data_IF_008543483364
#
_entry.id   IF_008543483364
#
_cell.length_a   1.000
_cell.length_b   1.000
_cell.length_c   1.000
_cell.angle_alpha   90.00
_cell.angle_beta   90.00
_cell.angle_gamma   90.00
#
_symmetry.space_group_name_H-M   'P 1'
#
loop_
_entity.id
_entity.type
_entity.pdbx_description
1 polymer ?
#
# COMPACT_ATOMS: atom_id res chain seq x y z
N UNK A 1 -12.31 23.63 11.12
CA UNK A 1 -11.59 24.99 10.59
C UNK A 1 -10.90 24.72 9.79
N UNK A 2 -10.33 24.14 9.32
CA UNK A 2 -9.42 24.26 7.79
C UNK A 2 -9.94 24.10 7.15
N UNK A 3 -11.55 23.66 6.67
CA UNK A 3 -12.46 23.36 5.01
C UNK A 3 -13.28 24.17 5.27
N UNK A 4 -13.37 25.38 6.09
CA UNK A 4 -14.15 26.45 6.41
C UNK A 4 -14.60 27.56 4.81
N UNK A 5 -15.36 27.27 4.20
CA UNK A 5 -15.56 28.16 2.96
C UNK A 5 -14.74 27.05 1.83
N UNK A 6 -14.59 25.86 2.10
CA UNK A 6 -13.93 25.01 0.84
C UNK A 6 -15.48 24.30 0.40
N UNK A 7 -15.39 24.40 -1.18
CA UNK A 7 -16.67 23.50 -1.76
C UNK A 7 -15.93 22.31 -2.56
N UNK A 8 -15.62 21.05 -1.81
CA UNK A 8 -14.79 20.23 -2.84
C UNK A 8 -16.13 19.94 -3.82
N UNK A 9 -15.81 19.87 -5.15
CA UNK A 9 -16.45 18.69 -6.03
C UNK A 9 -16.26 17.27 -5.92
N UNK A 10 -14.54 16.77 -5.40
CA UNK A 10 -14.37 15.57 -5.17
C UNK A 10 -13.02 15.53 -4.64
N UNK A 11 -13.83 14.34 -3.63
CA UNK A 11 -12.73 13.90 -2.34
C UNK A 11 -11.78 12.80 -2.97
N UNK A 12 -10.23 12.48 -2.79
CA UNK A 12 -9.52 11.61 -3.24
C UNK A 12 -9.01 11.36 -1.57
N UNK A 13 -9.88 10.60 -0.33
CA UNK A 13 -9.15 10.15 0.99
C UNK A 13 -8.17 9.10 0.96
N UNK A 14 -6.77 8.97 1.37
CA UNK A 14 -6.08 8.01 1.57
C UNK A 14 -5.06 8.40 2.56
N UNK A 15 -5.67 8.54 3.54
CA UNK A 15 -5.33 9.33 4.79
C UNK A 15 -5.33 8.22 6.23
N UNK A 16 -4.47 7.64 6.93
CA UNK A 16 -4.54 7.28 8.10
C UNK A 16 -3.35 7.41 8.77
N UNK A 17 -3.62 7.32 10.27
CA UNK A 17 -3.02 7.47 11.56
C UNK A 17 -2.77 5.77 11.71
N UNK A 18 -1.51 5.67 12.38
CA UNK A 18 -1.15 4.04 12.77
C UNK A 18 -1.58 4.46 14.67
N UNK A 19 -2.09 2.93 14.91
CA UNK A 19 -2.29 3.06 16.46
C UNK A 19 -1.97 1.71 16.80
N UNK A 20 -1.72 2.08 17.96
CA UNK A 20 -1.25 0.33 18.89
C UNK A 20 -2.06 -0.16 18.68
N UNK A 21 -3.64 -0.72 18.42
CA UNK A 21 -4.55 -1.75 18.49
C UNK A 21 -5.46 -1.89 17.49
N UNK A 22 -5.77 -2.61 16.53
CA UNK A 22 -6.60 -2.57 15.55
C UNK A 22 -7.93 -1.73 15.95
N UNK A 23 -8.83 -2.04 17.19
CA UNK A 23 -9.69 -1.04 17.75
C UNK A 23 -9.16 0.54 18.14
N UNK A 24 -8.08 1.01 18.03
CA UNK A 24 -7.74 1.98 18.34
C UNK A 24 -7.72 2.62 16.59
N UNK A 25 -7.23 1.98 15.60
CA UNK A 25 -7.38 2.41 14.30
C UNK A 25 -8.72 2.28 13.70
N UNK A 26 -9.24 1.68 14.47
CA UNK A 26 -10.62 1.84 13.65
C UNK A 26 -11.46 2.94 14.23
N UNK A 27 -11.19 3.46 15.82
CA UNK A 27 -11.71 4.28 16.26
C UNK A 27 -11.24 5.67 15.67
N UNK A 28 -9.64 5.90 15.66
CA UNK A 28 -8.99 7.13 14.97
C UNK A 28 -9.48 7.25 13.39
N UNK A 29 -9.13 6.35 12.69
CA UNK A 29 -9.15 6.37 11.18
C UNK A 29 -10.81 6.54 10.86
N UNK A 30 -11.71 6.18 11.23
CA UNK A 30 -13.39 6.20 11.37
C UNK A 30 -13.61 7.51 11.72
N UNK A 31 -13.20 8.24 12.81
CA UNK A 31 -13.02 9.78 13.62
C UNK A 31 -12.46 11.04 12.15
N UNK A 32 -11.16 10.68 11.40
CA UNK A 32 -11.09 11.28 10.09
C UNK A 32 -11.82 11.69 9.39
N UNK A 33 -12.15 10.19 8.90
CA UNK A 33 -13.05 10.19 7.62
C UNK A 33 -14.08 11.14 7.75
N UNK A 34 -14.91 10.18 9.27
CA UNK A 34 -17.02 11.31 9.91
C UNK A 34 -16.49 12.81 10.15
N UNK A 35 -15.00 12.97 10.20
CA UNK A 35 -15.16 14.92 10.48
C UNK A 35 -14.68 15.60 9.08
N UNK A 36 -14.24 14.74 8.08
CA UNK A 36 -14.13 15.25 6.54
C UNK A 36 -15.49 15.39 6.26
N UNK A 37 -16.04 14.30 6.04
CA UNK A 37 -17.28 14.00 5.83
C UNK A 37 -18.47 15.16 6.06
N UNK A 38 -18.76 15.09 7.32
CA UNK A 38 -19.21 15.79 8.16
C UNK A 38 -19.29 17.31 7.94
N UNK A 39 -17.86 18.00 7.28
CA UNK A 39 -17.72 19.12 6.84
C UNK A 39 -17.94 19.52 5.37
N UNK A 40 -17.97 18.56 4.92
CA UNK A 40 -18.15 18.54 3.34
C UNK A 40 -19.72 18.05 2.41
N UNK A 41 -20.35 17.27 3.51
CA UNK A 41 -21.32 16.38 3.06
C UNK A 41 -22.93 17.67 2.01
N UNK A 42 -22.90 17.93 3.12
CA UNK A 42 -24.12 19.37 3.07
C UNK A 42 -23.60 19.94 1.61
N UNK A 43 -22.61 19.83 1.33
CA UNK A 43 -22.12 20.86 0.17
C UNK A 43 -22.20 20.68 -1.23
N UNK A 44 -23.82 21.91 -1.71
CA UNK A 44 -24.52 21.52 -2.87
C UNK A 44 -23.25 20.69 -4.11
N UNK A 45 -22.24 20.84 -3.85
CA UNK A 45 -21.01 20.65 -5.06
C UNK A 45 -20.31 19.51 -5.29
N UNK A 46 -20.37 18.88 -4.10
CA UNK A 46 -19.47 17.39 -3.87
C UNK A 46 -20.74 16.18 -4.81
N UNK A 47 -19.44 15.83 -5.69
CA UNK A 47 -20.00 14.93 -6.83
C UNK A 47 -19.72 13.21 -6.57
N UNK A 48 -18.28 13.60 -5.64
CA UNK A 48 -17.71 12.09 -5.84
C UNK A 48 -16.87 11.53 -4.42
N UNK A 49 -16.55 10.87 -3.93
CA UNK A 49 -15.78 10.72 -2.72
C UNK A 49 -14.88 9.37 -3.01
N UNK A 50 -13.74 9.28 -3.33
CA UNK A 50 -12.94 7.98 -3.44
C UNK A 50 -12.17 7.63 -2.31
N UNK A 51 -12.32 6.26 -1.81
CA UNK A 51 -12.00 6.22 -0.66
C UNK A 51 -10.76 4.69 -0.80
N UNK A 52 -9.60 5.21 -0.55
CA UNK A 52 -8.12 4.21 -0.21
C UNK A 52 -8.48 3.79 0.72
N UNK A 53 -8.29 2.22 0.39
CA UNK A 53 -8.16 1.44 1.48
C UNK A 53 -7.13 0.06 1.29
N UNK A 54 -6.91 -1.00 0.97
CA UNK A 54 -5.96 -1.93 0.98
C UNK A 54 -6.41 -3.52 0.95
N UNK A 55 -5.55 -4.44 0.65
CA UNK A 55 -5.53 -5.97 0.70
C UNK A 55 -6.12 -6.47 2.06
N UNK A 56 -6.06 -5.48 3.50
CA UNK A 56 -6.40 -5.95 4.77
C UNK A 56 -7.96 -6.25 4.84
N UNK A 57 -8.53 -5.23 3.61
CA UNK A 57 -9.86 -6.28 3.41
C UNK A 57 -10.01 -7.45 3.33
N UNK A 58 -9.20 -8.55 2.63
CA UNK A 58 -9.30 -9.85 2.53
C UNK A 58 -8.25 -10.16 3.23
N UNK A 59 -7.48 -9.92 4.04
CA UNK A 59 -6.53 -10.70 5.19
C UNK A 59 -6.68 -10.32 6.52
N UNK A 60 -6.92 -9.54 6.65
CA UNK A 60 -7.69 -9.30 8.14
C UNK A 60 -6.37 -8.39 8.78
N UNK A 61 -6.68 -7.87 9.74
CA UNK A 61 -5.26 -7.29 10.61
C UNK A 61 -3.75 -7.82 10.66
N UNK A 62 -2.45 -7.55 10.89
CA UNK A 62 -1.16 -8.19 10.94
C UNK A 62 -1.44 -9.36 11.70
N UNK A 63 -2.39 -9.49 12.82
CA UNK A 63 -2.21 -10.38 13.51
C UNK A 63 -3.51 -11.92 13.01
N UNK A 64 -3.66 -11.45 11.94
CA UNK A 64 -5.12 -12.71 11.20
C UNK A 64 -4.14 -13.13 10.43
N UNK A 65 -3.36 -12.71 9.66
CA UNK A 65 -2.54 -13.10 8.71
C UNK A 65 -2.36 -14.28 8.58
N UNK A 66 -1.48 -14.94 9.75
CA UNK A 66 -1.02 -16.39 9.96
C UNK A 66 -2.16 -17.28 10.65
N UNK A 67 -3.61 -16.66 10.18
CA UNK A 67 -4.71 -17.45 10.91
C UNK A 67 -5.78 -18.07 10.08
N UNK A 68 -5.41 -16.75 8.70
CA UNK A 68 -6.13 -17.11 7.88
C UNK A 68 -5.41 -17.67 6.12
N UNK A 69 -6.00 -18.60 5.77
CA UNK A 69 -5.63 -18.88 4.20
C UNK A 69 -6.49 -18.37 3.34
N UNK A 70 -6.38 -17.00 2.93
CA UNK A 70 -7.44 -16.84 2.35
C UNK A 70 -7.49 -17.05 0.50
N UNK A 71 -8.59 -17.64 -0.26
CA UNK A 71 -8.61 -17.75 -1.33
C UNK A 71 -8.16 -16.35 -2.40
N UNK A 72 -7.14 -17.11 -3.02
CA UNK A 72 -6.31 -16.41 -4.10
C UNK A 72 -6.75 -16.05 -6.11
N UNK A 73 -7.16 -15.72 -6.84
CA UNK A 73 -6.73 -14.17 -6.85
C UNK A 73 -7.72 -13.35 -5.88
N UNK A 74 -7.07 -11.99 -5.24
CA UNK A 74 -8.23 -11.82 -4.05
C UNK A 74 -9.35 -10.77 -5.23
N UNK A 75 -10.80 -10.85 -4.96
CA UNK A 75 -11.67 -10.25 -5.75
C UNK A 75 -12.88 -9.53 -4.95
N UNK A 76 -13.23 -8.41 -5.64
CA UNK A 76 -13.78 -7.25 -4.84
C UNK A 76 -15.37 -8.30 -4.08
N UNK A 77 -15.93 -9.40 -4.75
CA UNK A 77 -17.06 -9.82 -4.02
C UNK A 77 -16.50 -10.90 -3.05
N UNK A 78 -15.51 -10.99 -2.57
CA UNK A 78 -15.03 -11.67 -1.59
C UNK A 78 -15.49 -10.99 -0.01
N UNK A 79 -16.51 -11.52 0.40
CA UNK A 79 -16.89 -11.28 1.90
C UNK A 79 -15.94 -10.56 3.27
N UNK A 80 -16.44 -9.76 3.94
CA UNK A 80 -15.89 -9.59 5.22
C UNK A 80 -15.01 -10.30 5.67
N UNK A 81 -14.20 -10.20 6.45
CA UNK A 81 -13.91 -11.58 7.76
C UNK A 81 -14.26 -10.99 9.28
N UNK A 82 -14.54 -11.97 9.70
CA UNK A 82 -15.24 -11.65 11.32
C UNK A 82 -14.24 -11.00 11.87
N UNK A 83 -13.24 -9.99 11.53
CA UNK A 83 -12.74 -9.12 12.48
C UNK A 83 -12.49 -7.96 12.42
N UNK A 84 -12.21 -7.07 13.47
CA UNK A 84 -12.73 -5.71 13.78
C UNK A 84 -11.14 -5.44 12.48
N UNK A 85 -11.64 -4.27 11.47
CA UNK A 85 -10.66 -4.17 10.24
C UNK A 85 -10.92 -2.33 10.11
N UNK A 86 -10.03 -1.06 10.27
CA UNK A 86 -10.39 -0.16 10.53
C UNK A 86 -10.83 0.29 9.12
N UNK A 87 -10.51 -0.37 7.69
CA UNK A 87 -11.52 -0.53 6.47
C UNK A 87 -12.60 -0.31 6.33
N UNK A 88 -13.34 -1.38 7.23
CA UNK A 88 -14.56 -1.94 7.20
C UNK A 88 -15.12 -0.75 7.76
N UNK A 89 -14.53 -0.18 8.74
CA UNK A 89 -15.11 0.91 9.49
C UNK A 89 -15.24 2.20 8.66
N UNK A 90 -13.81 2.56 7.94
CA UNK A 90 -14.23 3.42 6.98
C UNK A 90 -15.39 3.23 5.55
N UNK A 91 -15.24 2.28 5.47
CA UNK A 91 -16.15 1.82 4.53
C UNK A 91 -17.85 2.39 4.60
N UNK A 92 -18.27 1.82 5.91
CA UNK A 92 -19.45 1.91 6.46
C UNK A 92 -19.90 3.35 6.86
N UNK A 93 -18.57 3.97 7.23
CA UNK A 93 -19.11 5.74 7.04
C UNK A 93 -19.35 6.24 6.07
N UNK A 94 -18.54 5.78 4.89
CA UNK A 94 -18.85 6.32 3.50
C UNK A 94 -20.10 6.09 3.27
N UNK A 95 -20.25 4.61 2.85
CA UNK A 95 -21.66 4.30 3.01
C UNK A 95 -23.15 4.84 3.38
N UNK A 96 -22.74 5.05 4.85
CA UNK A 96 -23.93 5.63 5.60
C UNK A 96 -24.08 6.93 5.53
N UNK A 97 -22.18 7.71 4.90
CA UNK A 97 -22.96 9.90 4.20
C UNK A 97 -23.39 9.51 3.20
N UNK A 98 -23.27 8.44 1.99
CA UNK A 98 -23.51 8.73 0.72
C UNK A 98 -25.08 8.40 1.01
N UNK A 99 -25.11 7.43 1.66
CA UNK A 99 -26.73 7.19 1.69
C UNK A 99 -28.14 8.42 2.05
N UNK A 100 -27.21 9.25 2.65
CA UNK A 100 -28.23 10.43 3.36
C UNK A 100 -27.67 11.92 1.94
N UNK A 101 -26.72 11.62 1.20
CA UNK A 101 -26.19 12.89 0.38
C UNK A 101 -26.36 12.34 -1.17
N UNK A 102 -26.12 13.08 -2.07
CA UNK A 102 -26.17 13.00 -3.22
C UNK A 102 -24.90 12.54 -4.14
N UNK A 103 -23.51 12.52 -3.35
CA UNK A 103 -22.23 12.09 -4.08
C UNK A 103 -22.19 10.64 -4.37
N UNK A 104 -21.97 10.35 -5.15
CA UNK A 104 -21.28 8.92 -5.72
C UNK A 104 -19.79 8.73 -5.04
N UNK A 105 -19.74 7.55 -4.46
CA UNK A 105 -18.26 6.97 -3.94
C UNK A 105 -17.69 5.84 -5.01
N UNK A 106 -16.60 5.67 -4.73
CA UNK A 106 -15.62 4.75 -5.01
C UNK A 106 -14.71 4.05 -3.72
N UNK A 107 -14.58 2.86 -3.74
CA UNK A 107 -13.29 2.09 -2.40
C UNK A 107 -12.40 1.63 -3.53
N UNK A 108 -11.39 1.98 -3.70
CA UNK A 108 -10.05 1.20 -3.97
C UNK A 108 -9.20 0.87 -2.93
N UNK A 109 -8.69 -0.76 -3.27
CA UNK A 109 -7.93 -1.76 -2.40
C UNK A 109 -6.81 -2.42 -3.10
N UNK A 110 -5.47 -1.27 -3.26
CA UNK A 110 -4.24 -1.26 -3.54
C UNK A 110 -3.55 -2.47 -2.95
N UNK A 111 -2.82 -3.03 -3.31
CA UNK A 111 -2.00 -4.02 -2.72
C UNK A 111 -0.46 -3.12 -2.32
N UNK A 112 0.57 -3.67 -1.99
CA UNK A 112 1.74 -2.99 -1.90
C UNK A 112 1.69 -2.01 -2.12
N UNK A 113 1.53 -0.27 -2.12
CA UNK A 113 1.53 0.62 -2.50
C UNK A 113 3.26 0.98 -2.77
N UNK A 114 3.83 1.13 -4.39
CA UNK A 114 5.27 1.64 -4.42
C UNK A 114 5.17 2.94 -4.79
N UNK A 115 6.28 4.05 -4.95
CA UNK A 115 6.12 5.15 -5.35
C UNK A 115 7.23 6.30 -4.91
N UNK A 116 7.31 7.24 -5.01
CA UNK A 116 8.34 8.22 -4.71
C UNK A 116 7.26 8.87 -3.61
N UNK A 117 7.92 8.92 -1.89
CA UNK A 117 7.64 9.43 -1.27
C UNK A 117 8.56 9.70 0.01
N UNK A 118 8.60 11.18 0.60
CA UNK A 118 9.17 11.67 1.58
C UNK A 118 8.03 11.70 2.98
N UNK A 119 8.81 11.12 4.03
CA UNK A 119 7.96 10.89 5.20
C UNK A 119 7.04 10.06 5.34
N UNK A 120 6.79 9.13 4.38
CA UNK A 120 6.40 8.10 4.45
C UNK A 120 7.38 6.89 4.72
N UNK A 121 7.50 6.76 5.72
CA UNK A 121 8.76 4.81 5.88
C UNK A 121 8.12 3.72 5.33
N UNK A 122 6.57 3.84 5.62
CA UNK A 122 6.57 2.40 4.97
C UNK A 122 6.05 2.52 3.61
N UNK A 123 7.11 3.26 3.07
CA UNK A 123 6.97 2.58 1.15
C UNK A 123 8.38 1.74 0.88
N UNK A 124 7.94 0.24 0.47
CA UNK A 124 8.98 -0.67 0.44
C UNK A 124 10.06 -0.52 -0.97
N UNK A 125 9.59 0.32 -1.95
CA UNK A 125 10.42 0.53 -2.56
C UNK A 125 11.48 1.54 -2.42
N UNK A 126 11.40 2.51 -1.42
CA UNK A 126 12.53 3.26 -0.85
C UNK A 126 13.07 2.35 0.11
N UNK A 127 12.70 1.68 0.93
CA UNK A 127 13.07 0.97 1.84
C UNK A 127 14.11 -0.16 1.44
N UNK A 128 13.98 -0.88 0.01
CA UNK A 128 14.70 -1.51 -0.75
C UNK A 128 15.74 -0.44 -1.37
N UNK A 129 15.78 0.54 -1.63
CA UNK A 129 16.86 0.90 -2.42
C UNK A 129 17.17 2.09 -1.29
N UNK A 130 17.46 1.85 0.29
CA UNK A 130 18.00 2.47 1.18
C UNK A 130 18.95 1.33 1.43
N UNK A 131 18.39 0.04 1.39
CA UNK A 131 18.83 -1.32 1.74
C UNK A 131 19.84 -1.76 0.76
N UNK A 132 19.97 -1.51 -0.43
CA UNK A 132 20.48 -1.86 -1.13
C UNK A 132 21.64 -0.76 -1.68
N UNK A 133 21.22 0.54 -1.40
CA UNK A 133 22.51 1.53 -0.92
C UNK A 133 23.35 1.15 0.41
N UNK A 134 23.12 0.72 0.99
CA UNK A 134 24.05 0.28 2.24
C UNK A 134 24.00 -0.84 1.90
N UNK A 135 24.09 -1.98 1.61
CA UNK A 135 24.66 -3.17 0.53
C UNK A 135 26.14 -2.76 -0.34
N UNK A 136 25.84 -1.97 -0.91
CA UNK A 136 26.40 -1.69 -1.79
C UNK A 136 27.41 -0.19 -1.49
N UNK A 137 27.36 0.44 -0.35
CA UNK A 137 28.40 0.92 0.29
C UNK A 137 29.32 0.02 1.39
N UNK A 138 28.63 -1.16 1.94
CA UNK A 138 29.77 -2.27 2.79
C UNK A 138 29.93 -3.20 2.48
N UNK A 139 29.68 -3.26 1.16
CA UNK A 139 30.46 -4.85 0.41
C UNK A 139 29.37 -6.02 1.05
N UNK A 140 28.24 -5.50 1.81
CA UNK A 140 27.51 -7.22 2.20
C UNK A 140 26.34 -7.19 1.08
N UNK A 141 26.04 -8.47 0.91
CA UNK A 141 24.81 -9.27 0.06
C UNK A 141 23.44 -8.75 0.44
N UNK A 142 23.47 -8.52 -1.20
CA UNK A 142 22.17 -8.25 -1.35
C UNK A 142 20.87 -9.48 -1.36
N UNK A 143 20.64 -9.97 -0.04
CA UNK A 143 19.69 -10.88 0.53
C UNK A 143 18.42 -10.70 0.45
N UNK A 144 17.32 -11.66 -0.06
CA UNK A 144 15.76 -11.44 0.02
C UNK A 144 15.49 -11.63 1.65
N UNK A 145 14.97 -10.58 2.13
CA UNK A 145 14.54 -10.68 3.94
C UNK A 145 13.53 -11.44 3.81
N UNK A 146 12.72 -11.46 2.63
CA UNK A 146 11.15 -12.24 3.36
C UNK A 146 11.26 -14.02 3.61
N UNK A 147 10.17 -14.25 3.66
CA UNK A 147 9.68 -15.99 3.56
C UNK A 147 10.03 -16.80 2.72
N UNK A 148 10.16 -18.02 2.68
CA UNK A 148 10.23 -18.78 1.66
C UNK A 148 8.69 -18.65 0.63
N UNK A 149 7.41 -18.74 0.92
CA UNK A 149 6.35 -18.64 0.24
C UNK A 149 6.24 -17.25 -0.41
N UNK A 150 6.73 -16.04 0.38
CA UNK A 150 6.69 -14.78 -0.52
C UNK A 150 7.92 -15.13 -1.51
N UNK A 151 9.35 -15.46 -1.66
CA UNK A 151 9.99 -15.56 -2.19
C UNK A 151 9.52 -16.52 -3.97
N UNK A 152 8.37 -17.62 -3.38
CA UNK A 152 8.44 -18.52 -4.42
C UNK A 152 6.94 -18.51 -4.93
N UNK A 153 6.18 -17.92 -3.87
CA UNK A 153 4.83 -17.73 -4.43
C UNK A 153 4.92 -16.40 -5.58
N UNK A 154 3.40 -16.19 -6.32
CA UNK A 154 2.54 -15.21 -7.07
C UNK A 154 2.36 -14.18 -6.24
N UNK A 155 2.89 -12.96 -6.53
CA UNK A 155 2.36 -11.54 -5.96
C UNK A 155 2.30 -10.32 -7.10
N UNK A 156 1.81 -9.50 -6.77
CA UNK A 156 1.57 -8.12 -7.37
C UNK A 156 2.13 -6.94 -6.49
N UNK A 157 1.94 -6.25 -7.19
CA UNK A 157 1.93 -4.50 -6.07
C UNK A 157 1.35 -3.04 -7.18
N UNK A 158 1.47 -2.62 -6.33
CA UNK A 158 0.53 -1.13 -7.04
C UNK A 158 1.08 0.09 -7.16
N UNK A 159 1.92 0.63 -8.12
CA UNK A 159 2.28 1.71 -8.44
C UNK A 159 1.09 2.65 -8.38
N UNK A 160 2.08 3.68 -7.42
CA UNK A 160 0.68 4.66 -7.07
C UNK A 160 0.50 5.68 -7.92
N UNK A 161 1.45 5.99 -8.97
CA UNK A 161 0.75 6.13 -10.26
C UNK A 161 -0.49 5.76 -10.92
N UNK A 162 -0.66 4.79 -11.07
CA UNK A 162 -1.65 4.10 -11.58
C UNK A 162 -2.92 3.61 -10.48
N UNK A 163 -3.01 3.53 -9.18
CA UNK A 163 -3.66 3.86 -8.35
C UNK A 163 -4.30 5.12 -8.46
N UNK A 164 -3.06 6.73 -8.76
CA UNK A 164 -3.81 8.16 -9.17
C UNK A 164 -4.84 8.12 -10.03
N UNK A 165 -4.47 7.26 -11.52
CA UNK A 165 -5.47 6.63 -12.43
C UNK A 165 -6.65 6.41 -12.29
N UNK A 166 -6.76 5.17 -11.25
CA UNK A 166 -7.93 4.46 -11.22
C UNK A 166 -9.06 5.44 -10.45
N UNK A 167 -8.06 6.07 -9.53
CA UNK A 167 -8.91 7.04 -8.71
C UNK A 167 -9.51 8.25 -10.04
N UNK A 168 -8.84 8.85 -10.35
CA UNK A 168 -9.73 9.71 -11.45
C UNK A 168 -11.14 9.09 -12.65
N UNK A 169 -10.21 7.62 -12.82
CA UNK A 169 -11.34 7.01 -13.70
C UNK A 169 -12.73 7.06 -12.62
N UNK A 170 -12.42 6.57 -12.04
CA UNK A 170 -13.85 5.78 -10.55
C UNK A 170 -14.81 7.30 -10.45
N UNK A 171 -14.13 8.62 -10.38
CA UNK A 171 -14.28 9.89 -10.03
C UNK A 171 -15.31 10.17 -11.23
N UNK A 172 -14.83 9.73 -12.28
CA UNK A 172 -15.22 10.65 -13.65
C UNK A 172 -16.31 9.47 -14.78
N UNK A 173 -16.34 8.30 -14.54
CA UNK A 173 -16.97 7.07 -14.82
C UNK A 173 -18.27 7.01 -14.55
N UNK A 174 -19.12 7.08 -15.12
CA UNK A 174 -20.61 6.31 -14.17
C UNK A 174 -20.73 5.45 -14.39
N UNK A 175 -20.25 4.06 -14.73
CA UNK A 175 -20.52 2.84 -14.38
C UNK A 175 -19.47 2.21 -13.18
N UNK A 176 -18.40 3.48 -13.23
CA UNK A 176 -17.74 3.28 -11.29
C UNK A 176 -18.34 3.78 -9.92
N UNK A 177 -19.88 4.22 -10.23
CA UNK A 177 -20.36 5.03 -9.17
C UNK A 177 -20.22 3.80 -8.38
N UNK A 178 -20.27 4.24 -6.96
CA UNK A 178 -20.82 3.30 -5.90
C UNK A 178 -19.93 1.53 -6.00
N UNK A 179 -19.27 1.78 -6.18
CA UNK A 179 -18.66 0.38 -6.70
C UNK A 179 -16.82 0.45 -5.63
N UNK A 180 -16.84 -0.84 -5.54
CA UNK A 180 -15.17 -0.94 -4.86
C UNK A 180 -14.38 -1.65 -5.87
N UNK A 181 -13.05 -1.30 -6.25
CA UNK A 181 -12.28 -2.00 -7.02
C UNK A 181 -10.65 -2.22 -6.47
N UNK A 182 -10.19 -3.13 -6.95
CA UNK A 182 -8.68 -4.00 -6.78
C UNK A 182 -8.13 -2.81 -7.87
N UNK A 183 -6.77 -2.70 -7.33
CA UNK A 183 -5.77 -1.91 -8.12
C UNK A 183 -4.52 -2.55 -7.60
N UNK A 184 -3.49 -2.80 -8.77
CA UNK A 184 -2.08 -3.53 -8.84
C UNK A 184 -2.07 -3.03 -10.12
N UNK A 185 -0.62 -2.74 -10.77
CA UNK A 185 0.35 -3.13 -11.86
C UNK A 185 -0.76 -3.47 -12.97
N UNK A 186 -1.25 -4.90 -12.63
CA UNK A 186 -1.51 -5.60 -13.78
C UNK A 186 -1.07 -6.92 -14.60
N UNK A 187 0.24 -6.57 -14.13
CA UNK A 187 1.05 -7.98 -14.13
C UNK A 187 1.64 -8.53 -12.60
N UNK A 188 2.41 -9.88 -12.71
CA UNK A 188 2.35 -10.73 -11.32
C UNK A 188 3.73 -11.52 -11.42
N UNK A 189 4.36 -11.41 -10.45
CA UNK A 189 5.96 -11.87 -10.73
C UNK A 189 6.03 -12.78 -9.14
N UNK A 190 7.30 -12.93 -9.12
CA UNK A 190 7.63 -13.97 -8.49
C UNK A 190 9.04 -13.28 -7.61
N UNK A 191 9.20 -12.85 -6.41
CA UNK A 191 10.06 -12.16 -6.20
C UNK A 191 11.49 -13.04 -6.00
N UNK A 192 11.67 -14.15 -6.39
CA UNK A 192 13.02 -14.93 -6.72
C UNK A 192 13.29 -14.07 -8.14
N UNK A 193 12.25 -13.49 -9.15
CA UNK A 193 12.63 -13.36 -10.63
C UNK A 193 12.91 -11.77 -9.84
N UNK A 194 11.95 -10.98 -9.30
CA UNK A 194 12.30 -9.11 -9.06
C UNK A 194 12.92 -9.01 -8.45
N UNK A 195 13.50 -9.98 -7.14
CA UNK A 195 14.71 -9.66 -6.46
C UNK A 195 16.07 -9.32 -7.18
N UNK A 196 16.56 -9.98 -8.58
CA UNK A 196 17.56 -9.97 -9.65
C UNK A 196 17.22 -8.96 -10.52
N UNK A 197 15.87 -8.53 -10.40
CA UNK A 197 15.89 -6.86 -11.11
C UNK A 197 16.20 -5.87 -10.43
N UNK A 198 15.58 -6.13 -9.14
CA UNK A 198 15.66 -4.32 -8.23
C UNK A 198 17.40 -4.53 -7.55
N UNK A 199 18.13 -5.58 -7.81
CA UNK A 199 19.19 -5.65 -7.33
C UNK A 199 19.77 -5.06 -8.36
N UNK A 200 19.57 -5.24 -10.07
CA UNK A 200 20.15 -4.66 -11.30
C UNK A 200 20.06 -3.48 -11.32
N UNK A 201 18.68 -3.08 -10.85
CA UNK A 201 18.45 -1.21 -10.80
C UNK A 201 19.34 -0.60 -9.56
N UNK A 202 19.53 -1.26 -8.26
CA UNK A 202 20.47 -0.65 -7.51
C UNK A 202 22.25 -0.96 -8.04
N UNK A 203 22.13 -1.40 -8.83
CA UNK A 203 23.64 -2.02 -9.08
C UNK A 203 24.00 -2.66 -7.83
N UNK A 204 23.65 -3.70 -7.61
CA UNK A 204 24.45 -4.53 -6.51
C UNK A 204 23.84 -6.08 -6.97
N UNK A 205 24.85 -7.19 -6.62
CA UNK A 205 24.74 -8.32 -7.33
C UNK A 205 22.71 -8.92 -5.83
N UNK A 206 22.53 -9.55 -6.42
CA UNK A 206 21.43 -10.63 -5.68
C UNK A 206 22.34 -11.79 -5.38
N UNK A 207 22.10 -11.73 -3.88
CA UNK A 207 22.40 -12.82 -3.46
C UNK A 207 21.63 -14.18 -3.20
N UNK A 208 21.80 -15.30 -3.49
CA UNK A 208 20.99 -16.69 -3.43
C UNK A 208 20.27 -16.53 -2.09
N UNK A 209 19.01 -16.85 -2.13
CA UNK A 209 18.07 -16.37 -1.35
C UNK A 209 18.73 -18.41 -0.27
N UNK A 210 18.37 -18.13 1.09
CA UNK A 210 18.83 -19.13 2.15
C UNK A 210 18.34 -20.05 2.13
N UNK A 211 16.90 -20.10 2.08
CA UNK A 211 16.03 -21.01 2.31
C UNK A 211 15.08 -20.56 3.37
N UNK A 212 15.12 -19.66 4.40
CA UNK A 212 14.77 -18.77 5.26
C UNK A 212 14.85 -17.51 5.46
N UNK A 213 14.01 -16.63 6.56
CA UNK A 213 13.72 -15.08 6.40
C UNK A 213 15.26 -14.65 7.41
N UNK A 214 15.54 -13.87 5.82
CA UNK A 214 16.97 -12.90 6.86
C UNK A 214 16.22 -11.21 7.15
N UNK A 215 15.30 -11.17 8.62
CA UNK A 215 14.86 -9.96 8.46
C UNK A 215 15.81 -8.69 8.75
N UNK A 216 14.99 -7.42 7.76
CA UNK A 216 15.80 -6.67 7.59
C UNK A 216 16.27 -5.15 9.11
N UNK A 217 14.98 -5.40 9.85
CA UNK A 217 15.54 -5.25 11.24
C UNK A 217 16.58 -5.67 11.89
N UNK A 218 16.45 -6.81 11.63
CA UNK A 218 18.49 -7.40 11.95
C UNK A 218 19.63 -7.11 11.46
N UNK A 219 19.41 -7.02 9.66
CA UNK A 219 20.24 -6.87 9.00
C UNK A 219 20.91 -5.36 8.92
N UNK A 220 19.71 -4.46 9.25
CA UNK A 220 19.45 -2.64 9.11
C UNK A 220 20.08 -2.26 10.58
N UNK A 221 20.02 -2.89 11.94
CA UNK A 221 20.86 -2.46 13.04
C UNK A 221 21.33 -1.13 13.19
N UNK A 222 22.89 -0.93 12.40
CA UNK A 222 23.69 -0.05 12.23
C UNK A 222 23.60 0.94 10.66
N UNK A 223 22.32 0.89 10.62
CA UNK A 223 21.69 1.50 9.01
C UNK A 223 21.49 2.88 9.23
N UNK A 224 21.44 3.71 10.86
CA UNK A 224 21.65 5.09 10.50
C UNK A 224 22.96 5.55 10.16
N UNK A 225 24.20 4.83 10.98
CA UNK A 225 25.31 5.24 11.06
C UNK A 225 26.11 5.43 9.48
N UNK A 226 26.02 4.13 8.84
CA UNK A 226 25.83 3.87 7.57
C UNK A 226 25.33 4.78 6.46
N UNK A 227 24.44 5.31 6.71
CA UNK A 227 23.22 6.01 5.93
C UNK A 227 23.44 7.64 6.03
N UNK A 228 24.19 8.21 7.50
CA UNK A 228 24.68 9.54 7.38
C UNK A 228 26.11 9.64 6.94
N UNK A 229 26.84 8.45 6.47
CA UNK A 229 27.78 8.36 5.64
C UNK A 229 28.04 8.60 4.28
N UNK A 230 27.25 7.85 3.64
CA UNK A 230 26.30 7.66 2.48
C UNK A 230 25.72 9.40 2.43
N UNK A 231 25.25 9.95 3.20
CA UNK A 231 24.45 11.12 2.76
C UNK A 231 25.95 11.83 2.48
N UNK A 232 26.81 11.84 3.73
CA UNK A 232 27.93 12.92 3.24
C UNK A 232 28.68 12.97 2.36
N UNK A 233 28.99 11.27 1.83
CA UNK A 233 30.13 11.24 0.85
C UNK A 233 29.67 11.49 -0.88
N UNK A 234 27.97 11.55 -0.55
CA UNK A 234 27.66 11.73 -2.12
C UNK A 234 26.50 12.90 -1.68
N UNK A 235 26.90 13.99 -1.27
CA UNK A 235 26.01 15.24 -0.96
C UNK A 235 24.39 14.96 -1.30
N UNK A 236 24.04 14.04 -0.76
CA UNK A 236 22.42 13.65 -0.80
C UNK A 236 21.70 14.83 0.63
N UNK A 237 20.44 14.84 0.12
CA UNK A 237 19.60 15.84 0.97
C UNK A 237 19.62 14.91 2.28
N UNK A 238 20.01 15.75 3.82
CA UNK A 238 19.92 15.05 4.98
C UNK A 238 18.77 14.68 5.42
N UNK A 239 18.43 13.36 4.88
CA UNK A 239 16.84 12.89 5.68
C UNK A 239 17.60 11.57 6.49
N UNK A 240 16.90 11.73 7.98
CA UNK A 240 17.39 10.64 8.79
C UNK A 240 16.69 8.93 8.10
N UNK A 241 18.01 8.30 8.03
CA UNK A 241 17.28 6.90 7.44
C UNK A 241 15.26 6.22 7.70
N UNK A 242 15.42 6.60 9.34
CA UNK A 242 14.28 6.36 9.66
C UNK A 242 13.16 7.07 9.10
N UNK A 243 13.38 8.09 7.97
CA UNK A 243 12.04 8.76 7.71
C UNK A 243 11.87 8.62 5.89
N UNK A 244 12.98 7.57 5.84
CA UNK A 244 13.41 6.66 4.40
C UNK A 244 12.68 5.47 4.38
N UNK A 245 13.08 5.00 5.69
CA UNK A 245 12.89 3.50 5.13
C UNK A 245 12.44 2.44 6.60
N UNK A 246 11.62 1.84 6.55
CA UNK A 246 10.92 1.27 7.70
C UNK A 246 11.03 -0.56 7.66
N UNK A 247 12.14 -0.80 8.28
CA UNK A 247 12.38 -2.11 7.98
C UNK A 247 11.14 -3.10 8.27
N UNK A 248 10.92 -2.90 9.49
CA UNK A 248 9.73 -3.88 10.25
C UNK A 248 8.45 -3.49 9.13
N UNK A 249 8.50 -2.96 8.71
CA UNK A 249 7.35 -2.80 7.73
C UNK A 249 7.34 -3.82 6.17
N UNK A 250 8.54 -3.86 5.71
CA UNK A 250 8.91 -4.71 4.53
C UNK A 250 9.05 -6.12 5.21
N UNK A 251 9.71 -5.83 6.20
CA UNK A 251 9.81 -7.74 7.00
C UNK A 251 8.37 -7.80 7.03
N UNK A 252 7.34 -7.27 7.10
CA UNK A 252 5.96 -7.55 8.12
C UNK A 252 5.15 -8.08 5.92
N UNK A 253 5.71 -7.47 4.88
CA UNK A 253 5.20 -7.51 3.83
C UNK A 253 6.18 -8.52 3.48
N UNK A 254 7.13 -8.36 3.44
CA UNK A 254 7.91 -9.52 2.26
C UNK A 254 7.75 -11.70 3.76
N UNK A 255 7.92 -11.31 4.74
CA UNK A 255 7.52 -11.97 5.90
C UNK A 255 6.27 -13.06 5.52
N UNK A 256 5.23 -12.37 4.73
CA UNK A 256 3.97 -13.14 4.85
C UNK A 256 3.89 -14.42 4.59
N UNK A 257 3.52 -15.64 5.05
CA UNK A 257 3.63 -17.27 4.85
C UNK A 257 2.28 -17.31 3.99
N UNK A 258 1.65 -16.83 3.29
CA UNK A 258 0.37 -16.98 2.34
C UNK A 258 0.78 -16.01 1.34
N UNK A 259 0.09 -16.84 0.14
CA UNK A 259 0.22 -15.96 -1.16
C UNK A 259 -0.73 -15.09 -1.71
N UNK A 260 -0.36 -14.51 -2.42
CA UNK A 260 -1.26 -12.66 -2.11
C UNK A 260 -1.13 -11.75 -3.66
N UNK A 261 -2.08 -11.83 -4.18
CA UNK A 261 -2.31 -11.33 -5.55
C UNK A 261 -4.19 -11.16 -5.75
N UNK A 262 -4.00 -10.04 -6.97
CA UNK A 262 -5.31 -9.89 -7.24
C UNK A 262 -5.87 -9.69 -8.55
N UNK A 263 -7.35 -10.00 -8.91
CA UNK A 263 -7.98 -10.01 -9.97
C UNK A 263 -8.31 -8.49 -10.10
N UNK A 264 -7.98 -8.03 -11.57
CA UNK A 264 -9.10 -6.62 -12.07
C UNK A 264 -9.87 -6.49 -12.94
N UNK A 265 -10.25 -7.89 -13.15
CA UNK A 265 -11.64 -7.95 -13.90
C UNK A 265 -12.46 -7.03 -13.60
N UNK A 266 -13.14 -6.82 -12.72
CA UNK A 266 -13.83 -5.97 -12.39
C UNK A 266 -13.76 -4.42 -12.90
N UNK A 267 -12.93 -3.69 -12.28
CA UNK A 267 -12.21 -2.67 -13.41
C UNK A 267 -11.82 -2.84 -14.63
N UNK A 268 -11.53 -3.28 -15.66
CA UNK A 268 -11.12 -3.62 -16.52
C UNK A 268 -12.75 -4.12 -17.48
N UNK A 269 -13.64 -5.22 -17.08
CA UNK A 269 -14.76 -4.91 -17.59
C UNK A 269 -15.65 -3.79 -17.86
N UNK A 270 -15.33 -2.67 -16.65
CA UNK A 270 -15.57 -1.17 -16.80
C UNK A 270 -15.13 -0.51 -17.79
N UNK A 271 -13.80 -0.18 -17.90
CA UNK A 271 -12.90 0.53 -19.11
C UNK A 271 -11.94 0.92 -18.51
N UNK A 272 -11.73 0.83 -17.20
CA UNK A 272 -10.26 0.51 -16.55
C UNK A 272 -9.03 -0.08 -17.48
N UNK A 273 -8.30 -0.04 -18.22
CA UNK A 273 -7.51 -0.80 -19.31
C UNK A 273 -6.11 -0.17 -19.13
N UNK A 274 -5.95 0.20 -18.49
CA UNK A 274 -4.56 1.09 -17.95
C UNK A 274 -3.81 -0.12 -17.19
N UNK A 275 -2.50 -0.12 -17.26
CA UNK A 275 -1.29 -1.21 -16.27
C UNK A 275 -0.09 -0.50 -16.28
N UNK A 276 0.49 -0.91 -15.17
CA UNK A 276 2.16 -0.51 -15.30
C UNK A 276 2.69 -1.76 -15.30
N UNK A 277 4.00 -2.00 -16.09
CA UNK A 277 5.09 -2.79 -15.67
C UNK A 277 5.59 -2.89 -14.89
N UNK A 278 5.62 -3.99 -13.84
CA UNK A 278 6.45 -3.87 -12.35
C UNK A 278 8.08 -3.31 -12.24
N UNK A 279 8.22 -4.40 -13.35
CA UNK A 279 9.70 -4.18 -13.70
C UNK A 279 10.72 -2.90 -14.46
N UNK A 280 9.48 -1.95 -14.80
CA UNK A 280 10.18 -0.42 -15.35
C UNK A 280 9.32 0.52 -13.99
#
# INVERSE_FOLDING_TARGET
>A
AALHGTHPTHIFFNCWSRQATEAENCGVNGAILRNLLEAVEDGPQLQHVALVTGLKHYMGPFEAYALNNPDTPFREEQERLPYENFYYTQEDILFESASRSSFTWSVHRPHTVIGWAIGNAMNMGLTLAVYGSICRETGRDFVFPGSPEQYEAVTDVTDARILARQLEWAATEPAAANQAFNIVNGDIFRWRRMWKIVAAGLGVEAADYPGEPTPLVKQMANASEIWDHIVAKHDLQPYPVETLASWWHSDADLGRTIETFTDMSRSRRMGFLEYQETSN
#
